data_IF_297134110289
#
_entry.id   IF_297134110289
#
_cell.length_a   1.000
_cell.length_b   1.000
_cell.length_c   1.000
_cell.angle_alpha   90.00
_cell.angle_beta   90.00
_cell.angle_gamma   90.00
#
_symmetry.space_group_name_H-M   'P 1'
#
loop_
_entity.id
_entity.type
_entity.pdbx_description
1 polymer ?
#
# COMPACT_ATOMS: atom_id res chain seq x y z
N UNK A 1 -1.76 -17.75 5.15
CA UNK A 1 -1.54 -17.72 3.77
C UNK A 1 -2.19 -16.57 3.21
N UNK A 2 -1.61 -16.67 1.68
CA UNK A 2 -2.30 -15.18 0.56
C UNK A 2 -4.00 -15.97 0.75
N UNK A 3 -4.41 -14.54 -0.20
CA UNK A 3 -5.97 -14.51 -0.63
C UNK A 3 -6.38 -14.05 -1.29
N UNK A 4 -7.12 -14.36 -2.32
CA UNK A 4 -7.97 -13.47 -3.30
C UNK A 4 -9.18 -13.73 -3.43
N UNK A 5 -9.45 -13.38 -4.39
CA UNK A 5 -11.86 -13.23 -4.07
C UNK A 5 -11.73 -14.78 -5.07
N UNK A 6 -12.82 -14.87 -4.62
CA UNK A 6 -13.92 -16.53 -5.11
C UNK A 6 -14.41 -16.12 -6.56
N UNK A 7 -15.06 -14.91 -6.23
CA UNK A 7 -16.15 -14.55 -7.15
C UNK A 7 -15.87 -13.44 -8.25
N UNK A 8 -15.57 -14.03 -9.78
CA UNK A 8 -15.18 -11.78 -10.42
C UNK A 8 -16.64 -11.31 -9.91
N UNK A 9 -16.53 -9.96 -10.04
CA UNK A 9 -17.39 -8.28 -9.17
C UNK A 9 -17.59 -7.50 -10.00
N UNK A 10 -18.34 -6.85 -10.48
CA UNK A 10 -18.08 -5.22 -11.32
C UNK A 10 -18.90 -4.01 -10.18
N UNK A 11 -18.12 -3.57 -10.52
CA UNK A 11 -18.50 -1.76 -10.24
C UNK A 11 -18.55 -1.08 -11.06
N UNK A 12 -19.66 -0.03 -11.23
CA UNK A 12 -19.82 0.69 -12.21
C UNK A 12 -19.92 2.14 -11.45
N UNK A 13 -19.22 3.29 -12.28
CA UNK A 13 -19.19 4.65 -11.26
C UNK A 13 -18.01 5.81 -11.55
N UNK A 14 -18.22 6.69 -11.34
CA UNK A 14 -17.46 8.48 -12.36
C UNK A 14 -15.93 8.50 -11.39
N UNK A 15 -15.18 8.71 -12.15
CA UNK A 15 -13.74 9.00 -11.24
C UNK A 15 -13.94 10.29 -11.05
N UNK A 16 -13.17 9.94 -10.13
CA UNK A 16 -13.20 11.70 -9.17
C UNK A 16 -12.57 12.82 -10.44
N UNK A 17 -11.44 12.38 -11.11
CA UNK A 17 -10.77 13.89 -11.31
C UNK A 17 -10.93 13.93 -13.18
N UNK A 18 -11.39 12.92 -13.74
CA UNK A 18 -11.92 12.73 -15.18
C UNK A 18 -13.53 13.09 -15.24
N UNK A 19 -14.07 12.64 -15.00
CA UNK A 19 -15.67 12.67 -14.33
C UNK A 19 -16.18 11.64 -15.07
N UNK A 20 -15.50 10.35 -16.08
CA UNK A 20 -15.94 9.85 -17.07
C UNK A 20 -16.56 8.96 -16.24
N UNK A 21 -17.43 8.04 -16.80
CA UNK A 21 -17.82 7.06 -16.03
C UNK A 21 -17.46 5.50 -16.43
N UNK A 22 -17.33 4.74 -16.04
CA UNK A 22 -15.98 3.60 -15.96
C UNK A 22 -16.26 2.14 -15.22
N UNK A 23 -16.53 1.14 -15.81
CA UNK A 23 -16.29 -0.14 -15.07
C UNK A 23 -15.12 -0.48 -14.94
N UNK A 24 -15.59 -1.07 -13.53
CA UNK A 24 -13.99 -2.04 -12.88
C UNK A 24 -14.30 -3.18 -12.75
N UNK A 25 -14.15 -4.47 -13.20
CA UNK A 25 -14.31 -6.29 -12.64
C UNK A 25 -13.16 -6.26 -11.82
N UNK A 26 -13.13 -6.73 -10.42
CA UNK A 26 -12.55 -7.72 -9.53
C UNK A 26 -12.51 -8.62 -10.25
N UNK A 27 -11.54 -9.84 -10.69
CA UNK A 27 -11.06 -11.26 -10.67
C UNK A 27 -10.11 -12.03 -9.91
N UNK A 28 -10.92 -13.11 -9.36
CA UNK A 28 -9.82 -13.93 -8.80
C UNK A 28 -8.12 -13.79 -9.54
N UNK A 29 -6.99 -13.72 -9.05
CA UNK A 29 -5.42 -13.92 -9.70
C UNK A 29 -5.03 -15.06 -8.90
N UNK A 30 -4.22 -15.86 -9.58
CA UNK A 30 -3.26 -16.74 -8.88
C UNK A 30 -2.45 -16.51 -7.80
N UNK A 31 -1.61 -17.32 -7.22
CA UNK A 31 -0.57 -17.18 -6.51
C UNK A 31 0.54 -16.40 -6.48
N UNK A 32 1.16 -15.31 -5.89
CA UNK A 32 2.28 -14.60 -6.31
C UNK A 32 1.45 -13.44 -7.53
N UNK A 33 0.71 -13.65 -7.84
CA UNK A 33 0.25 -12.29 -8.87
C UNK A 33 0.34 -10.71 -8.28
N UNK A 34 -0.38 -10.84 -7.21
CA UNK A 34 -0.32 -9.30 -6.55
C UNK A 34 -1.51 -8.97 -7.08
N UNK A 35 -1.39 -7.17 -7.24
CA UNK A 35 -2.72 -6.72 -7.56
C UNK A 35 -2.49 -5.96 -8.83
N UNK A 36 -2.59 -6.28 -10.03
CA UNK A 36 -2.91 -6.09 -11.18
C UNK A 36 -3.88 -5.36 -12.00
N UNK A 37 -3.96 -4.22 -12.38
CA UNK A 37 -4.59 -3.50 -13.48
C UNK A 37 -4.79 -3.86 -14.49
N UNK A 38 -5.47 -3.79 -15.36
CA UNK A 38 -5.81 -4.66 -16.56
C UNK A 38 -6.86 -3.59 -17.68
N UNK A 39 -6.47 -2.65 -18.75
CA UNK A 39 -7.08 -2.11 -19.42
C UNK A 39 -7.98 -2.51 -20.72
N UNK A 40 -8.84 -3.10 -20.35
CA UNK A 40 -9.61 -3.76 -21.53
C UNK A 40 -10.17 -2.92 -22.66
N UNK A 41 -9.90 -1.58 -22.25
CA UNK A 41 -10.63 -0.40 -23.45
C UNK A 41 -9.31 -0.49 -24.64
N UNK A 42 -8.09 -1.01 -23.86
CA UNK A 42 -6.88 -0.87 -25.39
C UNK A 42 -6.89 -1.77 -25.98
N UNK A 43 -5.96 -1.44 -26.92
CA UNK A 43 -5.74 -2.68 -27.99
C UNK A 43 -4.95 -3.97 -26.95
N UNK A 44 -4.74 -5.09 -27.01
CA UNK A 44 -4.03 -5.90 -26.55
C UNK A 44 -4.34 -6.07 -24.62
N UNK A 45 -5.51 -5.52 -24.30
CA UNK A 45 -5.57 -5.48 -22.81
C UNK A 45 -4.17 -4.95 -22.10
N UNK A 46 -3.38 -4.27 -21.87
CA UNK A 46 -2.15 -4.55 -21.69
C UNK A 46 -2.68 -3.73 -20.05
N UNK A 47 -1.04 -4.49 -19.08
CA UNK A 47 -1.35 -4.70 -17.69
C UNK A 47 -0.55 -4.03 -17.34
N UNK A 48 -0.88 -3.31 -15.37
CA UNK A 48 -0.04 -2.91 -14.73
C UNK A 48 0.44 -3.70 -13.25
N UNK A 49 1.10 -4.11 -12.94
CA UNK A 49 1.44 -4.39 -11.64
C UNK A 49 1.04 -3.32 -10.56
N UNK A 50 0.36 -3.35 -9.36
CA UNK A 50 0.75 -2.15 -8.79
C UNK A 50 1.61 -2.16 -7.34
N UNK A 51 2.83 -1.61 -8.48
CA UNK A 51 3.92 -1.72 -7.63
C UNK A 51 4.76 -0.05 -7.33
N UNK A 52 5.46 0.05 -6.23
CA UNK A 52 5.88 1.44 -5.76
C UNK A 52 6.76 1.84 -6.93
N UNK A 53 7.61 0.92 -8.34
CA UNK A 53 8.72 1.31 -9.42
C UNK A 53 7.42 1.49 -10.02
N UNK A 54 5.96 1.92 -10.06
CA UNK A 54 5.69 1.85 -11.49
C UNK A 54 4.16 3.19 -11.33
N UNK A 55 4.90 3.82 -10.05
CA UNK A 55 4.31 5.48 -9.49
C UNK A 55 4.26 6.47 -10.55
N UNK A 56 3.80 6.94 -11.40
CA UNK A 56 4.10 8.37 -12.67
C UNK A 56 2.93 9.61 -12.00
N UNK A 57 2.95 9.43 -10.99
CA UNK A 57 1.74 10.52 -10.03
C UNK A 57 1.12 10.48 -9.14
N UNK A 58 1.61 11.45 -8.42
CA UNK A 58 0.68 11.36 -6.52
C UNK A 58 0.25 12.98 -6.17
N UNK A 59 0.04 14.01 -7.60
CA UNK A 59 -0.79 14.92 -7.11
C UNK A 59 -2.19 14.44 -7.16
N UNK A 60 -2.52 14.75 -5.72
CA UNK A 60 -4.38 14.54 -5.39
C UNK A 60 -4.88 13.07 -5.50
N UNK A 61 -3.81 12.27 -5.95
CA UNK A 61 -4.37 10.77 -6.00
C UNK A 61 -2.97 10.12 -6.65
N UNK A 62 -3.12 8.94 -6.05
CA UNK A 62 -2.02 7.94 -6.86
C UNK A 62 -2.21 7.39 -7.79
N UNK A 63 -1.44 7.86 -8.86
CA UNK A 63 -1.21 7.14 -10.45
C UNK A 63 0.06 6.11 -10.67
N UNK A 64 -0.23 5.35 -11.49
CA UNK A 64 0.49 4.19 -11.72
C UNK A 64 0.64 4.20 -13.58
N UNK A 65 1.70 3.81 -13.69
CA UNK A 65 2.03 3.65 -15.63
C UNK A 65 3.04 2.86 -15.71
N UNK A 66 2.88 2.02 -17.06
CA UNK A 66 3.85 1.57 -17.55
C UNK A 66 3.63 1.80 -19.29
N UNK A 67 4.67 1.96 -20.14
CA UNK A 67 5.06 1.90 -21.83
C UNK A 67 3.33 2.77 -22.53
N UNK A 68 2.84 3.44 -21.75
CA UNK A 68 1.92 4.56 -22.07
C UNK A 68 1.05 4.59 -21.60
N UNK A 69 0.44 3.59 -20.92
CA UNK A 69 -0.96 2.77 -20.27
C UNK A 69 -0.35 3.90 -18.43
N UNK A 70 -1.61 4.36 -18.66
CA UNK A 70 -1.91 4.91 -17.04
C UNK A 70 -2.97 4.51 -16.03
N UNK A 71 -2.90 4.68 -15.09
CA UNK A 71 -4.26 4.16 -14.52
C UNK A 71 -4.54 5.15 -12.90
N UNK A 72 -4.98 5.53 -12.45
CA UNK A 72 -5.58 7.17 -11.87
C UNK A 72 -5.97 6.39 -10.63
N UNK A 73 -6.11 7.55 -9.08
CA UNK A 73 -7.01 7.27 -8.25
C UNK A 73 -7.23 5.67 -7.38
N UNK A 74 -5.98 5.60 -7.22
CA UNK A 74 -5.85 3.58 -7.11
C UNK A 74 -5.83 3.51 -5.84
N UNK A 75 -5.54 4.73 -4.70
CA UNK A 75 -5.24 3.96 -3.18
C UNK A 75 -6.81 3.87 -2.71
N UNK A 76 -7.69 4.24 -2.90
CA UNK A 76 -9.06 3.86 -2.17
C UNK A 76 -9.09 2.46 -2.50
N UNK A 77 -9.04 1.47 -3.52
CA UNK A 77 -9.21 0.83 -3.70
C UNK A 77 -8.05 -0.43 -3.42
N UNK A 78 -6.83 -0.05 -3.35
CA UNK A 78 -5.54 -0.61 -2.58
C UNK A 78 -5.67 -0.52 -1.24
N UNK A 79 -6.29 0.00 -0.51
CA UNK A 79 -6.64 0.42 0.99
C UNK A 79 -7.85 -0.69 1.37
N UNK A 80 -8.94 -0.91 0.62
CA UNK A 80 -9.81 -2.03 0.68
C UNK A 80 -9.57 -3.30 0.74
N UNK A 81 -8.18 -3.39 -0.37
CA UNK A 81 -7.51 -4.60 -0.77
C UNK A 81 -6.92 -4.95 0.61
N UNK A 82 -5.99 -4.14 1.17
CA UNK A 82 -5.10 -4.39 2.05
C UNK A 82 -5.93 -4.16 3.15
N UNK A 83 -7.07 -3.86 3.35
CA UNK A 83 -7.60 -4.21 5.05
C UNK A 83 -8.15 -4.97 5.03
N UNK A 84 -8.66 -5.73 3.85
CA UNK A 84 -9.12 -7.24 3.80
C UNK A 84 -8.23 -8.82 3.59
N UNK A 85 -6.96 -8.06 3.15
CA UNK A 85 -5.67 -9.02 3.34
C UNK A 85 -5.93 -9.32 2.08
N UNK A 86 -6.48 -8.86 0.51
CA UNK A 86 -5.88 -9.37 -0.51
C UNK A 86 -4.89 -9.68 -1.42
N UNK A 87 -3.90 -10.51 -1.32
CA UNK A 87 -2.83 -10.11 -1.68
C UNK A 87 -3.08 -10.51 -3.05
N UNK A 88 -3.54 -11.16 -4.04
CA UNK A 88 -3.86 -11.11 -5.42
C UNK A 88 -5.54 -10.83 -6.07
N UNK A 89 -5.31 -9.92 -6.87
CA UNK A 89 -6.05 -9.75 -8.12
C UNK A 89 -6.48 -9.04 -9.04
N UNK A 90 -7.03 -9.31 -9.91
CA UNK A 90 -6.83 -8.76 -11.35
C UNK A 90 -8.10 -7.67 -11.64
N UNK A 91 -7.90 -6.31 -11.42
CA UNK A 91 -8.84 -5.56 -11.89
C UNK A 91 -8.36 -5.05 -13.36
N UNK A 92 -10.09 -5.42 -13.81
CA UNK A 92 -9.94 -5.09 -15.31
C UNK A 92 -10.78 -3.47 -15.24
N UNK A 93 -10.20 -2.86 -16.25
CA UNK A 93 -10.96 -1.65 -16.52
C UNK A 93 -11.25 -1.05 -17.44
N UNK A 94 -12.59 -0.47 -17.76
CA UNK A 94 -12.54 0.26 -19.24
C UNK A 94 -12.17 1.40 -19.32
N UNK A 95 -11.53 2.03 -18.30
CA UNK A 95 -11.51 3.69 -18.90
C UNK A 95 -9.80 3.84 -17.73
N UNK A 96 -9.12 4.91 -17.67
CA UNK A 96 -8.00 5.20 -16.85
C UNK A 96 -8.08 5.46 -15.57
N UNK A 97 -9.13 5.65 -14.76
CA UNK A 97 -9.43 5.93 -13.44
C UNK A 97 -10.16 5.24 -12.97
N UNK A 98 -10.11 5.07 -11.69
CA UNK A 98 -10.64 3.78 -10.44
C UNK A 98 -11.90 4.93 -10.49
N UNK A 99 -13.13 4.34 -10.00
CA UNK A 99 -14.48 5.22 -10.04
C UNK A 99 -14.80 5.41 -8.67
N UNK A 100 -14.71 6.59 -8.16
CA UNK A 100 -14.84 7.62 -7.00
C UNK A 100 -15.68 6.59 -5.50
N UNK A 101 -16.49 6.08 -6.26
CA UNK A 101 -18.08 5.79 -5.27
C UNK A 101 -18.59 6.45 -4.62
N UNK A 102 -18.14 7.14 -3.12
CA UNK A 102 -18.70 7.49 -2.23
C UNK A 102 -17.78 8.63 -1.75
N UNK A 103 -16.54 8.85 -2.13
CA UNK A 103 -15.16 9.01 -1.77
C UNK A 103 -14.60 8.16 -0.75
N UNK A 104 -14.94 7.12 -0.48
CA UNK A 104 -14.40 6.01 0.85
C UNK A 104 -14.26 4.99 0.34
N UNK A 105 -13.61 3.87 0.97
CA UNK A 105 -13.10 2.61 0.78
C UNK A 105 -13.86 1.53 0.69
N UNK A 106 -15.37 2.00 1.79
CA UNK A 106 -16.20 1.14 2.32
C UNK A 106 -17.15 0.26 1.23
N UNK A 107 -17.18 1.34 -0.32
CA UNK A 107 -17.94 0.29 -1.30
C UNK A 107 -17.07 -0.92 -1.99
N UNK A 108 -15.40 -0.81 -2.19
CA UNK A 108 -14.98 -1.66 -2.08
C UNK A 108 -15.01 -2.67 -1.24
N UNK A 109 -14.96 -2.29 -0.29
CA UNK A 109 -15.05 -3.69 0.89
C UNK A 109 -16.39 -4.16 0.91
N UNK A 110 -17.36 -3.43 0.97
CA UNK A 110 -18.38 -3.99 0.28
C UNK A 110 -18.30 -5.38 -1.19
N UNK A 111 -17.86 -4.67 -1.80
CA UNK A 111 -17.63 -5.22 -3.01
C UNK A 111 -16.94 -6.73 -3.31
N UNK A 112 -15.74 -6.31 -2.38
CA UNK A 112 -15.00 -7.74 -2.32
C UNK A 112 -15.80 -8.32 -1.30
N UNK A 113 -16.31 -8.34 -0.20
CA UNK A 113 -16.83 -9.42 0.46
C UNK A 113 -18.20 -9.96 -0.27
N UNK A 114 -18.65 -9.22 -0.96
CA UNK A 114 -19.87 -9.56 -1.90
C UNK A 114 -19.09 -10.92 -2.90
N UNK A 115 -18.05 -10.64 -3.13
CA UNK A 115 -16.90 -12.03 -4.01
C UNK A 115 -16.14 -13.05 -3.25
N UNK A 116 -16.45 -12.68 -1.95
CA UNK A 116 -16.18 -13.85 -1.16
C UNK A 116 -15.16 -13.85 -1.61
N UNK A 117 -13.85 -14.13 -0.17
CA UNK A 117 -12.44 -14.21 -0.02
C UNK A 117 -12.16 -15.78 -0.27
N UNK A 118 -10.95 -16.22 -0.90
CA UNK A 118 -10.37 -17.62 -0.90
C UNK A 118 -9.03 -17.58 -0.19
N UNK A 119 -8.94 -18.51 0.46
CA UNK A 119 -7.97 -18.46 0.90
C UNK A 119 -6.84 -19.70 -0.23
N UNK A 120 -5.39 -19.16 -0.46
CA UNK A 120 -4.30 -19.56 -1.61
C UNK A 120 -3.38 -20.67 -0.90
N UNK A 121 -3.15 -21.47 -1.23
CA UNK A 121 -1.96 -22.37 -0.78
C UNK A 121 -0.69 -21.67 -1.16
N UNK A 122 -0.08 -20.59 -0.58
CA UNK A 122 0.77 -20.07 -0.50
C UNK A 122 1.21 -19.14 0.85
N UNK A 123 2.76 -19.07 1.60
CA UNK A 123 2.89 -18.00 2.36
C UNK A 123 2.71 -16.61 2.28
N UNK A 124 1.50 -16.01 3.11
CA UNK A 124 2.40 -14.75 3.21
C UNK A 124 3.22 -14.49 3.94
N UNK A 125 3.83 -13.45 2.62
CA UNK A 125 5.26 -12.18 4.10
C UNK A 125 4.77 -11.31 4.32
N UNK A 126 5.73 -10.72 5.06
CA UNK A 126 5.59 -9.24 6.07
C UNK A 126 6.67 -8.97 5.74
N UNK A 127 6.61 -7.10 5.73
CA UNK A 127 7.94 -6.67 5.86
C UNK A 127 8.02 -5.99 7.36
N UNK A 128 9.56 -6.91 7.91
CA UNK A 128 8.97 -6.25 9.66
C UNK A 128 10.61 -5.39 9.62
N UNK A 129 9.83 -4.23 10.38
CA UNK A 129 11.06 -3.15 10.67
C UNK A 129 11.56 -3.50 11.76
N UNK A 130 13.11 -3.65 11.66
CA UNK A 130 13.86 -4.03 12.70
C UNK A 130 14.68 -2.78 13.30
N UNK A 131 14.69 -1.88 12.19
CA UNK A 131 15.27 -0.51 13.43
C UNK A 131 14.51 0.81 13.25
N UNK A 132 14.54 1.60 13.94
CA UNK A 132 13.93 2.80 13.19
C UNK A 132 14.30 3.94 12.58
N UNK A 133 13.08 4.35 11.17
CA UNK A 133 14.10 5.47 10.65
C UNK A 133 13.25 6.67 10.86
N UNK A 134 13.06 7.64 9.65
CA UNK A 134 12.01 8.66 9.72
C UNK A 134 12.79 8.98 8.13
N UNK A 135 11.85 10.13 7.78
CA UNK A 135 11.42 10.53 6.72
C UNK A 135 11.01 11.89 6.88
N UNK A 136 11.52 13.33 6.44
CA UNK A 136 11.31 14.65 6.81
C UNK A 136 11.59 15.38 5.52
N UNK A 137 10.31 16.09 5.24
CA UNK A 137 10.63 17.54 4.22
C UNK A 137 9.52 18.10 4.49
N UNK A 138 10.20 19.41 4.98
CA UNK A 138 9.85 20.83 5.43
C UNK A 138 8.80 20.48 6.79
N UNK A 139 7.74 20.67 7.00
CA UNK A 139 6.39 20.17 7.88
C UNK A 139 6.35 18.99 8.05
N UNK A 140 6.52 18.21 7.14
CA UNK A 140 5.95 16.43 6.98
C UNK A 140 7.38 16.14 7.24
N UNK A 141 6.58 14.98 8.32
CA UNK A 141 7.58 14.15 8.56
C UNK A 141 6.83 12.20 8.62
N UNK A 142 7.18 11.51 8.66
CA UNK A 142 6.80 9.89 8.73
C UNK A 142 8.05 9.46 9.48
N UNK A 143 7.82 8.76 10.48
CA UNK A 143 9.00 8.33 11.53
C UNK A 143 8.29 7.00 11.27
N UNK A 144 9.53 6.02 11.44
CA UNK A 144 8.71 4.21 11.39
C UNK A 144 9.56 3.38 12.58
N UNK A 145 8.88 2.82 13.49
CA UNK A 145 9.40 1.79 14.97
C UNK A 145 9.21 1.00 14.21
N UNK A 146 9.97 -0.37 14.73
CA UNK A 146 9.66 -1.65 15.32
C UNK A 146 8.27 -2.10 15.89
N UNK A 147 7.44 -3.08 15.28
CA UNK A 147 6.10 -3.22 15.91
C UNK A 147 5.82 -4.66 15.16
N UNK A 148 4.81 -5.39 16.50
CA UNK A 148 4.73 -6.75 15.95
C UNK A 148 3.68 -6.90 14.76
N UNK A 149 2.68 -6.07 15.15
CA UNK A 149 1.61 -5.30 14.19
C UNK A 149 1.92 -3.93 12.97
N UNK A 150 1.02 -3.68 12.21
CA UNK A 150 0.95 -2.71 11.78
C UNK A 150 0.04 -1.68 12.77
N UNK A 151 0.73 -0.43 13.24
CA UNK A 151 -0.12 0.59 14.28
C UNK A 151 0.37 2.22 13.24
N UNK A 152 -0.78 2.73 12.84
CA UNK A 152 -0.62 3.85 11.84
C UNK A 152 -1.09 5.18 13.49
N UNK A 153 -0.28 6.29 13.40
CA UNK A 153 -0.61 7.59 14.47
C UNK A 153 -0.58 8.52 13.09
N UNK A 154 -1.17 8.89 13.28
CA UNK A 154 -1.73 9.93 11.92
C UNK A 154 -2.04 11.88 12.23
N UNK A 155 -1.14 12.73 12.17
CA UNK A 155 -1.62 14.27 12.57
C UNK A 155 -1.80 14.79 11.10
N UNK A 156 -2.63 15.42 11.43
CA UNK A 156 -3.35 16.25 9.87
C UNK A 156 -3.17 17.51 10.97
N UNK A 157 -3.13 18.80 10.20
CA UNK A 157 -3.11 20.38 10.79
C UNK A 157 -3.39 21.41 9.80
N UNK A 158 -4.76 21.88 9.84
CA UNK A 158 -4.90 22.74 8.85
C UNK A 158 -5.53 24.23 9.56
N UNK A 159 -4.45 25.08 10.23
CA UNK A 159 -4.77 26.02 11.13
C UNK A 159 -5.80 27.10 10.60
N UNK A 160 -5.73 27.04 9.26
CA UNK A 160 -6.90 28.47 8.72
C UNK A 160 -8.47 27.24 8.29
N UNK A 161 -8.65 26.39 8.14
CA UNK A 161 -9.57 25.78 8.39
C UNK A 161 -10.41 25.15 9.57
N UNK A 162 -11.81 25.52 9.32
CA UNK A 162 -12.51 24.80 10.77
C UNK A 162 -12.22 23.26 11.04
N UNK A 163 -11.66 22.58 10.73
CA UNK A 163 -11.36 21.24 10.78
C UNK A 163 -9.65 21.20 12.36
N UNK A 164 -9.25 22.28 12.01
CA UNK A 164 -7.74 22.69 12.85
C UNK A 164 -7.09 20.93 12.76
N UNK A 165 -6.15 21.55 14.04
CA UNK A 165 -5.28 19.88 14.09
C UNK A 165 -5.71 18.70 14.84
N UNK A 166 -6.25 17.74 13.73
CA UNK A 166 -6.80 16.16 14.11
C UNK A 166 -5.35 15.13 14.20
N UNK A 167 -6.28 14.53 15.79
CA UNK A 167 -5.13 13.12 15.61
C UNK A 167 -5.77 11.90 15.53
N UNK A 168 -5.02 11.11 15.23
CA UNK A 168 -6.00 9.54 15.35
C UNK A 168 -4.65 8.45 14.99
N UNK A 169 -5.09 7.21 15.73
CA UNK A 169 -3.84 6.03 16.58
C UNK A 169 -4.71 4.84 16.36
N UNK A 170 -4.58 4.15 15.54
CA UNK A 170 -5.27 2.54 15.15
C UNK A 170 -3.79 1.42 15.13
N UNK A 171 -4.41 0.45 15.79
CA UNK A 171 -3.86 -0.88 15.44
C UNK A 171 -4.99 -1.20 14.38
N UNK A 172 -4.15 -1.96 12.73
CA UNK A 172 -4.29 -1.46 11.88
C UNK A 172 -4.87 -3.68 11.91
N UNK A 173 -6.12 -3.77 11.88
CA UNK A 173 -6.92 -5.10 11.64
C UNK A 173 -8.06 -5.19 10.59
N UNK A 174 -8.40 -6.02 10.08
CA UNK A 174 -9.37 -6.05 9.14
C UNK A 174 -10.72 -5.58 10.06
N UNK A 175 -11.23 -5.69 11.11
CA UNK A 175 -12.21 -5.03 11.88
C UNK A 175 -11.90 -3.81 12.10
N UNK A 176 -10.89 -3.66 12.08
CA UNK A 176 -11.08 -1.81 12.70
C UNK A 176 -10.54 -1.08 11.41
N UNK A 177 -9.95 -1.41 10.18
CA UNK A 177 -10.03 -1.22 8.87
C UNK A 177 -11.27 -0.64 8.42
N UNK A 178 -12.66 -1.74 8.33
CA UNK A 178 -14.16 -1.98 7.89
C UNK A 178 -14.58 -1.18 8.73
N UNK A 179 -14.63 -0.94 10.52
CA UNK A 179 -15.56 -0.44 11.19
C UNK A 179 -14.68 1.54 11.34
N UNK A 180 -13.50 1.55 11.05
CA UNK A 180 -13.06 2.93 11.60
C UNK A 180 -12.17 3.44 10.82
N UNK A 181 -11.80 3.07 9.07
CA UNK A 181 -11.13 3.75 8.57
C UNK A 181 -12.00 3.63 7.35
N UNK A 182 -12.41 2.49 6.38
CA UNK A 182 -13.31 2.41 5.47
C UNK A 182 -13.95 3.77 4.99
N UNK A 183 -15.24 3.61 6.30
CA UNK A 183 -16.22 5.00 5.71
C UNK A 183 -15.88 6.15 5.77
N UNK A 184 -14.36 6.25 5.48
CA UNK A 184 -14.14 7.80 6.12
C UNK A 184 -13.93 8.26 4.40
N UNK A 185 -14.65 9.26 3.82
CA UNK A 185 -14.18 9.76 2.66
C UNK A 185 -13.30 11.19 2.46
N UNK A 186 -12.82 10.96 1.43
CA UNK A 186 -12.46 11.73 0.84
C UNK A 186 -12.54 13.29 1.01
N UNK A 187 -11.65 14.16 1.36
CA UNK A 187 -12.25 15.30 1.43
C UNK A 187 -11.44 16.83 0.61
N UNK A 188 -11.94 18.30 0.44
CA UNK A 188 -11.40 19.45 -0.08
C UNK A 188 -12.19 20.53 0.57
N UNK A 189 -11.40 21.64 -0.09
CA UNK A 189 -11.83 22.66 0.62
C UNK A 189 -12.08 23.74 -0.31
N UNK A 190 -13.49 24.21 -0.39
CA UNK A 190 -13.88 25.06 -1.30
C UNK A 190 -13.63 25.76 -2.19
N UNK A 191 -12.74 27.02 -1.42
CA UNK A 191 -11.15 27.91 -2.15
C UNK A 191 -10.74 27.11 -3.16
N UNK A 192 -10.33 25.86 -3.06
CA UNK A 192 -9.43 25.35 -4.09
C UNK A 192 -10.21 24.53 -5.06
N UNK A 193 -11.57 24.35 -4.81
CA UNK A 193 -12.38 23.85 -5.89
C UNK A 193 -12.07 24.09 -7.44
N UNK A 194 -12.68 25.86 -7.05
CA UNK A 194 -12.58 26.60 -8.68
C UNK A 194 -11.33 26.41 -9.13
N UNK A 195 -10.28 26.39 -8.70
CA UNK A 195 -8.58 26.26 -9.11
C UNK A 195 -8.66 24.66 -9.85
N UNK A 196 -9.04 23.56 -8.83
CA UNK A 196 -8.62 22.57 -9.53
C UNK A 196 -9.33 21.96 -10.99
N UNK A 197 -10.62 22.40 -10.92
CA UNK A 197 -11.43 22.40 -12.03
C UNK A 197 -11.02 23.00 -13.32
N UNK A 198 -10.43 24.29 -13.16
CA UNK A 198 -9.47 24.98 -13.97
C UNK A 198 -8.37 24.41 -15.22
N UNK A 199 -7.90 23.55 -13.62
CA UNK A 199 -6.95 22.36 -14.42
C UNK A 199 -7.11 21.14 -14.76
N UNK A 200 -8.45 21.07 -14.65
CA UNK A 200 -9.11 19.59 -15.28
C UNK A 200 -9.21 18.38 -14.54
N UNK A 201 -9.29 18.56 -13.04
CA UNK A 201 -9.03 18.25 -11.63
C UNK A 201 -10.94 17.61 -11.28
N UNK A 202 -11.14 16.75 -10.49
CA UNK A 202 -11.83 16.89 -10.01
C UNK A 202 -13.49 17.46 -10.62
N UNK A 203 -13.25 16.99 -11.96
CA UNK A 203 -14.31 17.10 -13.17
C UNK A 203 -15.68 16.03 -12.45
N UNK A 204 -15.27 14.45 -11.96
CA UNK A 204 -16.51 14.46 -11.56
C UNK A 204 -16.71 14.25 -9.62
N UNK A 205 -16.05 15.56 -9.18
CA UNK A 205 -16.41 15.78 -7.84
C UNK A 205 -18.09 16.50 -7.48
N UNK A 206 -18.19 15.70 -6.66
CA UNK A 206 -19.99 16.33 -6.32
C UNK A 206 -20.01 15.97 -3.94
N UNK A 207 -20.45 16.58 -3.64
CA UNK A 207 -21.10 16.23 -2.30
C UNK A 207 -21.41 14.71 -2.23
N UNK A 208 -21.66 13.90 -2.97
CA UNK A 208 -22.11 12.50 -3.03
C UNK A 208 -20.60 11.64 -2.53
N UNK A 209 -19.70 12.14 -3.21
CA UNK A 209 -18.42 11.65 -3.47
C UNK A 209 -16.82 12.34 -2.81
N UNK A 210 -17.11 13.32 -2.22
CA UNK A 210 -16.51 13.66 -1.34
C UNK A 210 -16.65 14.72 0.05
N UNK A 211 -16.32 14.85 0.76
CA UNK A 211 -16.43 16.20 2.01
C UNK A 211 -16.17 17.51 1.36
N UNK A 212 -16.75 18.35 1.35
CA UNK A 212 -16.29 19.63 1.02
C UNK A 212 -16.09 20.97 2.59
N UNK A 213 -15.55 21.43 2.48
CA UNK A 213 -15.37 22.38 3.84
C UNK A 213 -15.33 23.74 2.83
N UNK A 214 -15.58 24.65 3.90
CA UNK A 214 -15.62 26.20 3.48
C UNK A 214 -15.13 26.46 4.88
N UNK A 215 -15.16 27.78 4.93
CA UNK A 215 -14.74 28.76 6.18
C UNK A 215 -15.94 28.53 7.69
N UNK A 216 -16.70 28.17 6.58
CA UNK A 216 -18.30 27.98 7.76
C UNK A 216 -18.17 26.60 8.55
N UNK A 217 -17.63 25.43 7.87
CA UNK A 217 -17.48 24.15 8.23
C UNK A 217 -17.65 23.20 7.05
N UNK A 218 -18.78 22.31 7.34
CA UNK A 218 -18.94 20.96 6.37
C UNK A 218 -20.20 21.31 5.17
N UNK A 219 -19.91 21.37 4.34
CA UNK A 219 -20.95 21.66 3.01
C UNK A 219 -22.13 20.43 2.87
N UNK A 220 -21.65 19.46 3.42
CA UNK A 220 -22.25 18.14 3.35
C UNK A 220 -23.51 18.04 3.91
N UNK A 221 -24.83 17.86 3.55
CA UNK A 221 -25.93 17.68 4.63
C UNK A 221 -26.24 16.37 5.40
N UNK A 222 -25.42 15.86 5.66
CA UNK A 222 -25.46 14.48 6.55
C UNK A 222 -23.99 14.76 7.47
N UNK A 223 -23.15 16.06 7.28
CA UNK A 223 -22.32 16.20 7.94
C UNK A 223 -21.24 14.95 7.84
N UNK A 224 -20.11 14.98 8.78
CA UNK A 224 -18.86 14.08 9.21
C UNK A 224 -19.71 12.91 9.17
N UNK A 225 -18.90 11.50 8.85
CA UNK A 225 -19.45 10.06 9.57
C UNK A 225 -18.58 9.88 10.77
N UNK A 226 -17.69 10.71 10.79
CA UNK A 226 -16.58 10.62 11.93
C UNK A 226 -16.31 11.96 12.42
N UNK A 227 -16.64 12.13 13.93
CA UNK A 227 -15.98 13.68 14.27
C UNK A 227 -14.50 14.04 13.91
N UNK A 228 -13.53 13.08 13.44
CA UNK A 228 -12.37 13.39 12.89
C UNK A 228 -12.25 12.68 11.40
N UNK A 229 -12.98 12.64 10.59
CA UNK A 229 -13.34 11.74 9.41
C UNK A 229 -12.12 12.22 8.32
N UNK A 230 -11.66 13.55 8.25
CA UNK A 230 -10.35 13.77 7.50
C UNK A 230 -9.35 13.30 7.84
N UNK A 231 -8.56 13.27 9.49
CA UNK A 231 -7.32 12.50 9.69
C UNK A 231 -7.25 10.50 9.49
N UNK A 232 -8.82 10.48 9.72
CA UNK A 232 -8.94 9.10 9.37
C UNK A 232 -8.59 8.55 7.86
N UNK A 233 -9.13 9.87 7.33
CA UNK A 233 -9.10 9.37 5.59
C UNK A 233 -7.71 9.47 5.00
N UNK A 234 -6.76 10.22 5.97
CA UNK A 234 -5.38 9.89 5.38
C UNK A 234 -4.97 9.06 5.84
N UNK A 235 -5.48 8.22 6.59
CA UNK A 235 -4.78 7.02 7.49
C UNK A 235 -5.06 6.07 6.29
N UNK A 236 -6.11 5.87 5.83
CA UNK A 236 -6.72 5.04 4.30
C UNK A 236 -5.94 5.28 3.43
N UNK A 237 -5.53 6.48 3.16
CA UNK A 237 -4.71 6.89 1.48
C UNK A 237 -3.25 6.36 1.76
N UNK A 238 -2.63 6.66 3.54
CA UNK A 238 -1.57 6.07 3.75
C UNK A 238 -1.27 4.64 3.13
N UNK A 239 -2.87 3.66 3.98
CA UNK A 239 -2.37 2.32 4.10
C UNK A 239 -2.87 2.09 2.44
N UNK A 240 -3.13 2.68 1.29
CA UNK A 240 -3.53 2.47 0.08
C UNK A 240 -2.37 2.80 -0.85
N UNK A 241 -1.46 3.76 -0.34
CA UNK A 241 -0.04 4.22 -1.21
C UNK A 241 1.11 3.01 -0.22
N UNK A 242 0.95 2.37 0.74
CA UNK A 242 1.87 2.10 1.54
C UNK A 242 1.45 -0.15 0.52
N UNK A 243 0.17 0.13 0.18
CA UNK A 243 -0.19 -1.30 -0.24
C UNK A 243 1.20 -1.23 -1.77
N UNK A 244 1.56 -1.10 -2.51
CA UNK A 244 2.05 -0.75 -3.78
C UNK A 244 3.42 -1.57 -3.17
N UNK A 245 4.25 -1.88 -1.70
CA UNK A 245 4.97 -2.52 -1.56
C UNK A 245 4.79 -3.99 -2.21
N UNK A 246 3.45 -4.72 -2.12
CA UNK A 246 2.65 -5.71 -2.54
C UNK A 246 3.12 -6.57 -1.26
N UNK A 247 3.08 -6.56 -0.18
CA UNK A 247 3.34 -7.04 1.10
C UNK A 247 3.12 -6.33 2.21
N UNK A 248 2.08 -6.88 3.26
CA UNK A 248 1.69 -5.98 4.44
C UNK A 248 2.81 -5.58 5.66
N UNK A 249 2.90 -4.76 6.26
CA UNK A 249 3.97 -4.24 7.19
C UNK A 249 3.59 -4.55 8.49
N UNK A 250 4.68 -4.92 9.40
CA UNK A 250 4.93 -4.59 10.25
C UNK A 250 5.81 -3.75 11.17
N UNK A 251 4.88 -2.60 11.71
CA UNK A 251 5.94 -1.47 12.12
C UNK A 251 5.16 -0.82 12.70
N UNK A 252 5.05 0.32 13.73
CA UNK A 252 4.47 1.68 14.32
C UNK A 252 4.95 2.93 13.28
N UNK A 253 4.22 3.00 12.37
CA UNK A 253 4.39 4.59 11.18
C UNK A 253 3.36 5.55 11.93
N UNK A 254 4.40 6.51 12.47
CA UNK A 254 4.08 7.78 13.12
C UNK A 254 3.89 8.81 12.02
N UNK A 255 3.18 9.67 11.13
CA UNK A 255 2.69 10.02 10.21
C UNK A 255 2.04 11.83 10.50
N UNK A 256 3.04 12.82 10.24
CA UNK A 256 2.58 14.15 10.38
C UNK A 256 2.31 14.92 9.06
N UNK A 257 1.27 15.55 8.85
CA UNK A 257 1.23 16.72 7.31
C UNK A 257 1.36 15.47 6.05
N UNK A 258 1.51 14.29 6.53
CA UNK A 258 2.21 13.42 4.85
C UNK A 258 0.90 13.37 4.17
N UNK A 259 1.13 12.99 2.60
CA UNK A 259 -0.06 13.27 1.46
C UNK A 259 0.57 12.53 0.62
N UNK A 260 -0.08 11.99 -0.11
CA UNK A 260 0.14 10.78 -1.28
C UNK A 260 2.04 11.03 -1.77
N UNK A 261 2.50 12.29 -2.34
CA UNK A 261 3.55 12.37 -2.60
C UNK A 261 4.68 12.09 -1.39
N UNK A 262 4.53 12.09 -0.40
CA UNK A 262 5.44 11.36 0.91
C UNK A 262 5.13 10.07 1.62
N UNK A 263 4.13 10.02 1.12
CA UNK A 263 3.56 8.26 1.41
C UNK A 263 4.30 7.43 0.31
N UNK A 264 4.48 7.84 -1.43
CA UNK A 264 5.35 7.43 -2.00
C UNK A 264 6.73 7.03 -1.94
N UNK A 265 7.14 8.27 -1.07
CA UNK A 265 8.33 8.46 -0.52
C UNK A 265 8.86 6.65 0.65
N UNK A 266 7.88 7.51 1.03
CA UNK A 266 8.63 6.34 2.11
C UNK A 266 7.94 4.67 1.64
N UNK A 267 7.00 4.54 0.91
CA UNK A 267 6.90 3.02 0.06
C UNK A 267 8.09 3.13 -0.73
N UNK A 268 8.79 4.01 -1.07
CA UNK A 268 10.17 3.34 -1.98
C UNK A 268 11.27 3.34 -1.01
N UNK A 269 11.28 3.94 0.12
CA UNK A 269 12.20 3.77 0.62
C UNK A 269 12.22 2.33 1.45
N UNK A 270 10.78 1.76 2.14
CA UNK A 270 10.58 0.51 2.54
C UNK A 270 10.77 -0.48 1.38
N UNK A 271 10.28 -0.24 0.18
CA UNK A 271 10.81 -1.27 -0.99
C UNK A 271 12.94 -1.52 -0.68
N UNK A 272 13.35 0.01 -0.81
CA UNK A 272 15.17 -0.19 -0.86
C UNK A 272 15.41 -0.97 0.21
N UNK A 273 14.84 -0.46 1.19
CA UNK A 273 15.15 -1.47 2.47
C UNK A 273 14.62 -3.19 2.35
N UNK A 274 13.75 -3.67 2.08
CA UNK A 274 13.12 -4.80 1.19
C UNK A 274 14.04 -5.41 0.84
N UNK A 275 14.67 -4.42 -0.77
CA UNK A 275 15.41 -5.08 -1.39
C UNK A 275 17.09 -5.63 -1.17
N UNK A 276 17.37 -4.50 0.04
CA UNK A 276 18.74 -4.68 0.94
C UNK A 276 18.52 -6.18 1.67
N UNK A 277 17.08 -6.66 2.51
CA UNK A 277 17.33 -7.71 3.52
C UNK A 277 16.87 -8.85 2.40
N UNK A 278 16.54 -8.73 0.91
CA UNK A 278 15.71 -9.76 0.56
C UNK A 278 17.36 -9.92 -0.58
N UNK A 279 18.20 -9.12 -0.78
CA UNK A 279 19.55 -9.30 -1.39
C UNK A 279 20.60 -9.69 -0.31
N UNK A 280 20.37 -9.66 0.50
CA UNK A 280 21.00 -9.92 1.51
C UNK A 280 21.55 -11.49 1.30
N UNK A 281 20.99 -12.81 0.97
CA UNK A 281 20.48 -13.93 0.94
C UNK A 281 21.11 -14.25 -0.53
N UNK A 282 22.29 -14.38 -0.77
CA UNK A 282 22.56 -14.63 -2.36
C UNK A 282 22.44 -16.29 -2.36
N UNK A 283 22.85 -17.47 -1.17
CA UNK A 283 22.73 -18.88 -1.28
C UNK A 283 21.82 -18.72 -0.43
N UNK A 284 20.88 -19.68 -0.05
CA UNK A 284 20.26 -20.42 0.98
C UNK A 284 20.71 -21.71 1.60
N UNK A 285 20.80 -22.63 2.06
CA UNK A 285 21.21 -23.72 2.84
C UNK A 285 21.28 -24.42 1.44
N UNK A 286 19.87 -24.36 0.94
CA UNK A 286 19.81 -25.57 0.30
C UNK A 286 20.35 -25.52 -1.20
N UNK A 287 20.75 -24.43 -1.59
CA UNK A 287 21.56 -23.69 -2.78
C UNK A 287 22.69 -24.12 -2.43
N UNK A 288 23.45 -23.20 -1.12
CA UNK A 288 24.81 -24.48 -0.64
C UNK A 288 24.87 -25.77 -0.91
N UNK A 289 23.84 -26.58 -0.43
CA UNK A 289 24.14 -28.19 -0.59
C UNK A 289 24.00 -28.60 -2.47
N UNK A 290 23.55 -27.94 -3.08
CA UNK A 290 23.75 -28.07 -4.19
C UNK A 290 24.89 -27.79 -5.09
N UNK A 291 25.46 -27.15 -4.53
CA UNK A 291 27.08 -26.73 -4.49
C UNK A 291 28.12 -27.15 -4.11
N UNK A 292 28.48 -27.54 -2.85
CA UNK A 292 29.28 -28.48 -2.11
C UNK A 292 28.58 -29.54 -1.39
N UNK A 293 29.32 -30.78 -1.25
CA UNK A 293 29.09 -31.89 -0.94
C UNK A 293 28.91 -32.42 -0.05
N UNK A 294 29.27 -31.26 1.02
CA UNK A 294 29.06 -31.38 2.37
C UNK A 294 27.80 -30.99 2.98
N UNK A 295 27.37 -32.22 4.26
CA UNK A 295 26.13 -31.78 5.17
C UNK A 295 26.15 -31.24 5.97
N UNK A 296 25.36 -31.33 7.28
CA UNK A 296 25.60 -31.05 8.39
C UNK A 296 26.42 -32.65 9.17
N UNK A 297 27.11 -32.20 10.24
CA UNK A 297 27.75 -31.28 10.92
C UNK A 297 28.81 -30.27 9.88
N UNK A 298 29.20 -31.25 8.93
CA UNK A 298 30.39 -30.65 8.14
C UNK A 298 30.00 -29.44 7.31
N UNK A 299 28.94 -29.05 7.19
CA UNK A 299 28.43 -27.71 6.33
C UNK A 299 28.81 -26.69 7.36
N UNK A 300 29.90 -25.84 6.98
CA UNK A 300 30.07 -24.65 7.78
C UNK A 300 29.51 -23.27 7.93
N UNK A 301 28.77 -23.24 6.58
CA UNK A 301 27.96 -22.05 6.17
C UNK A 301 26.25 -22.49 6.03
N UNK A 302 25.46 -22.16 6.52
CA UNK A 302 24.14 -21.64 6.69
C UNK A 302 23.52 -20.60 5.34
N UNK A 303 24.16 -19.75 5.10
CA UNK A 303 23.59 -18.69 3.83
C UNK A 303 24.89 -17.96 3.55
N UNK A 304 25.08 -17.68 2.40
CA UNK A 304 25.76 -16.70 1.85
C UNK A 304 25.17 -15.44 1.35
N UNK A 305 25.48 -14.41 2.16
CA UNK A 305 24.92 -13.02 2.23
C UNK A 305 25.83 -12.24 0.84
N UNK A 306 26.48 -12.44 0.83
CA UNK A 306 27.80 -11.73 -0.97
C UNK A 306 28.51 -12.21 -1.40
N UNK A 307 28.50 -12.12 -2.94
CA UNK A 307 29.53 -13.24 -3.53
C UNK A 307 30.15 -11.59 -4.42
N UNK A 308 31.39 -11.47 -3.96
CA UNK A 308 32.54 -10.36 -4.55
C UNK A 308 33.08 -11.52 -5.58
N UNK A 309 34.12 -10.49 -6.53
CA UNK A 309 35.38 -11.15 -7.51
C UNK A 309 36.42 -12.15 -6.62
N UNK A 310 36.18 -11.05 -5.30
CA UNK A 310 37.59 -12.20 -4.53
C UNK A 310 37.08 -12.42 -3.38
N UNK A 311 36.25 -12.19 -2.58
CA UNK A 311 35.49 -12.61 -1.40
C UNK A 311 34.10 -12.93 -1.61
N UNK A 312 33.81 -13.55 -0.61
CA UNK A 312 32.09 -14.45 -0.11
C UNK A 312 31.82 -14.18 1.30
N UNK A 313 30.92 -13.30 1.50
CA UNK A 313 30.58 -13.38 3.11
C UNK A 313 29.47 -14.54 3.59
N UNK A 314 29.60 -15.27 4.40
CA UNK A 314 28.98 -16.37 4.65
C UNK A 314 28.55 -15.98 6.17
N UNK A 315 27.27 -16.55 6.37
CA UNK A 315 26.84 -16.70 8.06
C UNK A 315 26.55 -18.51 7.88
N UNK A 316 27.48 -18.50 9.52
CA UNK A 316 26.69 -20.05 10.21
C UNK A 316 26.35 -19.37 11.31
N UNK A 317 25.57 -20.23 11.50
CA UNK A 317 24.05 -20.18 13.15
C UNK A 317 24.56 -20.92 13.85
N UNK A 318 25.67 -20.65 14.79
CA UNK A 318 26.01 -21.46 15.82
C UNK A 318 25.30 -21.83 16.74
N UNK A 319 24.45 -22.96 16.76
CA UNK A 319 23.59 -23.73 17.63
C UNK A 319 24.80 -24.36 19.05
N UNK A 320 23.58 -23.63 19.68
CA UNK A 320 24.97 -23.43 21.16
C UNK A 320 24.92 -25.18 21.68
N UNK A 321 26.04 -25.99 20.72
CA UNK A 321 26.78 -27.60 21.17
C UNK A 321 27.93 -26.69 21.37
N UNK A 322 28.32 -26.02 22.42
CA UNK A 322 30.07 -26.29 22.66
C UNK A 322 31.59 -26.94 21.92
N UNK A 323 32.34 -26.26 21.73
CA UNK A 323 33.82 -27.29 21.23
C UNK A 323 33.51 -26.88 20.15
N UNK A 324 33.46 -25.83 19.02
CA UNK A 324 34.16 -26.15 17.60
C UNK A 324 34.90 -25.11 18.12
N UNK A 325 36.38 -25.02 18.70
CA UNK A 325 37.44 -23.89 18.07
C UNK A 325 37.55 -24.29 16.82
N UNK A 326 37.21 -23.50 16.18
CA UNK A 326 38.18 -23.48 14.52
C UNK A 326 39.50 -23.50 15.07
N UNK A 327 40.21 -24.07 13.98
CA UNK A 327 41.69 -24.55 13.61
C UNK A 327 41.95 -22.93 12.92
N UNK A 328 42.53 -21.79 13.45
CA UNK A 328 43.45 -20.72 12.99
C UNK A 328 43.90 -21.48 12.03
N UNK A 329 43.39 -21.08 10.62
CA UNK A 329 44.26 -21.69 9.32
C UNK A 329 45.26 -20.26 8.95
N UNK A 330 46.68 -20.15 9.17
CA UNK A 330 47.31 -19.34 8.63
C UNK A 330 47.09 -19.04 7.18
#
# INVERSE_FOLDING_TARGET
LQKTIKNAVCFKGIGLHMGKEVTMTLEPAPVNSGVVFIREDLPGSPSIKAEVDKVIGNMRGTSIGSDGVKIHTIEHILAALFGLGIDNVFIKMDGEEVPAADGSALPFVELIQKAQIEPQKAPRNFLKIKEPFWLEEGDKRVMVFPDEKLKITYVVDFPHSPLKTQFAEFTIDEKTFIQEIAPSRTFGFMEEVEELRKRGLIQGGSLENAVVIDKNGVLNKKGLRFFNEPVRHKILDLLGDLYLLGEPIQAHILAIKSGHSFNVKLAQKLNNLRKKIKGKVVLDVSAIQRILPHRYPFLLVDKILEIGEKEIVGVKNAVSYTHLTLPTIC
#
